data_IF_744267064903
#
_entry.id   IF_744267064903
#
_cell.length_a   1.000
_cell.length_b   1.000
_cell.length_c   1.000
_cell.angle_alpha   90.00
_cell.angle_beta   90.00
_cell.angle_gamma   90.00
#
_symmetry.space_group_name_H-M   'P 1'
#
loop_
_entity.id
_entity.type
_entity.pdbx_description
1 polymer ?
#
# COMPACT_ATOMS: atom_id res chain seq x y z
N UNK A 1 -10.31 10.29 -9.25
CA UNK A 1 -10.24 9.43 -10.36
C UNK A 1 -11.51 8.49 -9.74
N UNK A 2 -12.48 7.89 -10.45
CA UNK A 2 -13.18 6.87 -10.31
C UNK A 2 -12.72 5.53 -10.46
N UNK A 3 -12.43 4.92 -8.60
CA UNK A 3 -12.16 3.41 -9.04
C UNK A 3 -12.59 2.10 -9.66
N UNK A 4 -13.74 2.98 -10.27
CA UNK A 4 -14.81 2.02 -11.45
C UNK A 4 -13.78 1.93 -12.65
N UNK A 5 -12.94 2.98 -13.04
CA UNK A 5 -12.31 2.69 -14.10
C UNK A 5 -10.69 2.63 -14.24
N UNK A 6 -10.34 0.92 -15.05
CA UNK A 6 -9.37 0.52 -14.88
C UNK A 6 -8.48 0.21 -15.76
N UNK A 7 -8.30 1.91 -15.80
CA UNK A 7 -7.49 2.75 -17.15
C UNK A 7 -6.12 2.41 -16.28
N UNK A 8 -4.96 2.33 -17.12
CA UNK A 8 -3.50 2.29 -16.64
C UNK A 8 -2.97 2.79 -15.67
N UNK A 9 -2.55 2.30 -14.69
CA UNK A 9 -1.71 3.13 -14.12
C UNK A 9 0.03 3.22 -13.95
N UNK A 10 0.06 3.85 -15.32
CA UNK A 10 1.21 4.05 -16.17
C UNK A 10 2.16 4.88 -15.26
N UNK A 11 2.81 4.83 -15.33
CA UNK A 11 4.36 5.29 -14.92
C UNK A 11 4.01 6.48 -13.72
N UNK A 12 3.37 6.52 -13.12
CA UNK A 12 3.34 7.64 -11.90
C UNK A 12 3.40 6.89 -10.96
N UNK A 13 4.07 7.07 -10.00
CA UNK A 13 4.73 6.24 -8.57
C UNK A 13 3.74 6.71 -6.95
N UNK A 14 3.15 8.14 -7.59
CA UNK A 14 2.35 8.80 -6.28
C UNK A 14 0.81 8.88 -6.94
N UNK A 15 0.19 8.38 -6.82
CA UNK A 15 -1.48 8.88 -6.96
C UNK A 15 -2.38 8.94 -5.91
N UNK A 16 -3.52 9.74 -6.89
CA UNK A 16 -4.56 10.36 -5.41
C UNK A 16 -5.82 9.92 -6.06
N UNK A 17 -6.65 9.42 -4.80
CA UNK A 17 -7.68 8.62 -4.51
C UNK A 17 -8.72 9.72 -3.92
N UNK A 18 -9.59 9.68 -4.49
CA UNK A 18 -11.03 10.86 -3.96
C UNK A 18 -12.27 9.66 -3.86
N UNK A 19 -13.03 10.19 -2.79
CA UNK A 19 -14.35 9.21 -2.60
C UNK A 19 -13.55 7.50 -2.28
N UNK A 20 -12.88 7.57 -1.48
CA UNK A 20 -12.37 6.49 -0.96
C UNK A 20 -12.94 6.04 0.22
N UNK A 21 -12.41 4.89 1.24
CA UNK A 21 -12.79 4.25 2.46
C UNK A 21 -11.92 3.31 2.59
N UNK A 22 -10.90 3.29 3.84
CA UNK A 22 -10.27 1.83 3.90
C UNK A 22 -11.15 0.85 4.76
N UNK A 23 -11.24 -0.37 4.35
CA UNK A 23 -12.00 -1.34 5.29
C UNK A 23 -11.06 -1.92 6.07
N UNK A 24 -10.95 -1.56 7.53
CA UNK A 24 -10.61 -1.99 8.47
C UNK A 24 -10.38 -3.14 9.13
N UNK A 25 -12.13 -3.72 9.12
CA UNK A 25 -12.73 -4.83 9.28
C UNK A 25 -12.01 -6.13 8.38
N UNK A 26 -11.24 -5.86 7.15
CA UNK A 26 -10.79 -6.87 6.72
C UNK A 26 -9.03 -6.36 6.53
N UNK A 27 -8.97 -6.26 7.60
CA UNK A 27 -7.25 -6.06 7.64
C UNK A 27 -6.13 -7.20 7.86
N UNK A 28 -5.61 -7.39 6.89
CA UNK A 28 -4.68 -9.36 6.88
C UNK A 28 -3.30 -8.51 7.69
N UNK A 29 -2.18 -9.38 7.96
CA UNK A 29 -1.20 -9.06 8.45
C UNK A 29 -0.39 -10.31 8.62
N UNK A 30 0.90 -10.34 7.68
CA UNK A 30 1.60 -10.99 7.53
C UNK A 30 3.13 -10.99 8.04
N UNK A 31 4.30 -11.67 8.61
CA UNK A 31 5.78 -11.23 9.27
C UNK A 31 6.44 -11.86 8.13
N UNK A 32 7.67 -11.03 7.68
CA UNK A 32 8.66 -11.76 7.11
C UNK A 32 9.63 -11.68 8.10
N UNK A 33 10.75 -12.26 8.74
CA UNK A 33 12.29 -12.14 9.03
C UNK A 33 13.62 -11.77 8.04
N UNK A 34 14.04 -10.24 7.88
CA UNK A 34 14.69 -10.01 7.65
C UNK A 34 16.06 -10.16 8.48
N UNK A 35 17.19 -10.68 7.88
CA UNK A 35 18.11 -10.79 8.52
C UNK A 35 19.32 -10.13 8.00
N UNK A 36 20.07 -9.39 8.83
CA UNK A 36 20.71 -8.06 8.52
C UNK A 36 22.38 -9.13 7.94
N UNK A 37 22.80 -8.55 6.27
CA UNK A 37 24.01 -8.92 5.85
C UNK A 37 25.12 -8.86 6.58
N UNK A 38 25.10 -7.74 7.31
CA UNK A 38 26.51 -7.55 8.66
C UNK A 38 26.39 -7.78 9.51
N UNK A 39 25.36 -8.79 10.03
CA UNK A 39 25.28 -9.37 11.88
C UNK A 39 23.64 -10.19 11.38
N UNK A 40 24.48 -11.35 11.06
CA UNK A 40 23.59 -12.61 10.48
C UNK A 40 22.73 -13.15 11.84
N UNK A 41 23.24 -12.73 12.95
CA UNK A 41 22.67 -13.07 14.82
C UNK A 41 21.61 -12.20 14.84
N UNK A 42 21.35 -11.09 14.04
CA UNK A 42 20.29 -9.63 13.89
C UNK A 42 19.04 -10.27 13.46
N UNK A 43 18.59 -10.70 13.71
CA UNK A 43 17.23 -11.01 12.92
C UNK A 43 15.68 -10.12 13.53
N UNK A 44 15.74 -9.19 12.61
CA UNK A 44 14.68 -8.20 12.68
C UNK A 44 13.11 -8.57 12.07
N UNK A 45 11.97 -8.83 12.69
CA UNK A 45 10.60 -8.71 12.34
C UNK A 45 10.45 -7.74 11.44
N UNK A 46 9.51 -7.73 10.36
CA UNK A 46 8.79 -6.62 10.01
C UNK A 46 7.26 -7.53 9.18
N UNK A 47 6.18 -6.21 9.99
CA UNK A 47 4.99 -6.83 9.67
C UNK A 47 4.50 -5.89 9.00
N UNK A 48 3.72 -6.74 7.48
CA UNK A 48 3.02 -6.31 6.52
C UNK A 48 1.82 -6.54 6.46
N UNK A 49 1.19 -5.49 7.15
CA UNK A 49 -0.39 -4.97 6.76
C UNK A 49 -1.03 -4.96 5.83
N UNK A 50 -2.31 -5.39 5.34
CA UNK A 50 -3.06 -4.50 4.20
C UNK A 50 -4.44 -4.55 4.56
N UNK A 51 -4.74 -3.61 4.16
CA UNK A 51 -6.15 -3.26 3.93
C UNK A 51 -7.34 -3.49 2.67
N UNK A 52 -7.90 -3.45 2.53
CA UNK A 52 -8.92 -2.84 0.97
C UNK A 52 -9.37 -2.10 0.78
N UNK A 53 -8.76 -0.47 -0.25
CA UNK A 53 -9.16 0.32 -0.59
C UNK A 53 -10.31 0.37 -1.66
N UNK A 54 -11.24 1.03 -1.10
CA UNK A 54 -12.51 1.03 -1.95
C UNK A 54 -13.25 2.16 -2.21
N UNK A 55 -14.45 2.13 -2.62
CA UNK A 55 -15.09 3.51 -3.15
C UNK A 55 -15.83 3.54 -1.84
N UNK A 56 -16.24 4.67 -1.82
CA UNK A 56 -17.26 5.32 -0.36
C UNK A 56 -18.58 4.74 -0.31
N UNK A 57 -18.74 4.31 -1.57
CA UNK A 57 -20.38 3.46 -2.08
C UNK A 57 -19.85 1.88 -1.94
N UNK A 58 -19.00 2.23 -2.01
CA UNK A 58 -19.19 0.20 -1.57
C UNK A 58 -19.54 -0.99 -0.76
N UNK A 59 -20.13 -2.24 -1.06
CA UNK A 59 -20.72 -2.92 -0.21
C UNK A 59 -20.48 -4.20 -0.01
N UNK A 60 -20.53 -5.00 0.95
CA UNK A 60 -20.43 -6.34 1.23
C UNK A 60 -20.60 -7.11 -0.39
N UNK A 61 -20.08 -7.75 -1.14
CA UNK A 61 -19.81 -8.36 -2.19
C UNK A 61 -19.71 -7.84 -3.36
N UNK A 62 -19.27 -6.60 -3.35
CA UNK A 62 -18.54 -5.93 -4.43
C UNK A 62 -16.99 -6.10 -4.72
N UNK A 63 -16.29 -6.18 -5.83
CA UNK A 63 -14.78 -6.28 -5.90
C UNK A 63 -13.89 -5.67 -5.21
N UNK A 64 -12.76 -5.99 -4.60
CA UNK A 64 -11.79 -5.40 -4.22
C UNK A 64 -10.79 -5.41 -5.55
N UNK A 65 -10.45 -4.21 -5.65
CA UNK A 65 -9.37 -3.73 -6.69
C UNK A 65 -8.19 -3.46 -6.56
N UNK A 66 -8.06 -2.43 -5.31
CA UNK A 66 -7.24 -1.84 -4.81
C UNK A 66 -6.93 -2.15 -3.17
N UNK A 67 -5.57 -2.18 -2.96
CA UNK A 67 -4.88 -2.46 -1.67
C UNK A 67 -4.27 -1.48 -0.46
N UNK A 68 -4.20 -1.12 0.40
CA UNK A 68 -3.35 -0.26 1.16
C UNK A 68 -2.44 -1.37 1.74
N UNK A 69 -0.86 -0.77 2.34
CA UNK A 69 0.30 -1.76 2.73
C UNK A 69 0.98 -0.88 4.25
N UNK A 70 0.44 -1.09 4.77
CA UNK A 70 1.81 -0.52 6.16
C UNK A 70 2.65 -1.69 6.23
N UNK A 71 4.04 -1.47 6.27
CA UNK A 71 5.14 -1.98 6.97
C UNK A 71 5.61 -1.41 8.19
N UNK A 72 6.01 -2.30 9.47
CA UNK A 72 6.11 -1.88 10.54
C UNK A 72 7.29 -2.91 11.19
N UNK A 73 8.09 -2.31 12.38
CA UNK A 73 9.34 -3.45 12.32
C UNK A 73 7.92 -3.85 14.38
N UNK A 74 7.57 -3.03 14.34
CA UNK A 74 7.32 -3.41 16.14
C UNK A 74 5.25 -3.03 15.83
N UNK A 75 5.14 -3.99 16.64
CA UNK A 75 3.23 -3.55 17.06
C UNK A 75 2.83 -2.25 17.89
N UNK A 76 1.68 -1.93 17.98
CA UNK A 76 0.82 -2.22 17.09
C UNK A 76 0.30 -1.20 16.32
N UNK A 77 -0.49 -1.32 14.95
CA UNK A 77 -1.47 -0.64 14.36
C UNK A 77 -0.78 0.82 13.72
N UNK A 78 -0.80 -0.07 12.45
CA UNK A 78 -0.84 1.12 11.11
C UNK A 78 -2.21 1.98 11.52
N UNK A 79 -1.75 3.47 11.32
CA UNK A 79 -2.88 4.46 11.56
C UNK A 79 -3.21 4.38 10.16
N UNK A 80 -4.35 3.80 9.63
CA UNK A 80 -4.59 3.94 8.17
C UNK A 80 -5.76 5.48 7.98
N UNK A 81 -5.65 5.82 8.97
CA UNK A 81 -6.45 7.32 8.59
C UNK A 81 -8.16 7.03 8.10
N UNK A 82 -8.87 7.75 8.22
CA UNK A 82 -10.11 8.05 7.63
C UNK A 82 -10.06 9.53 6.52
N UNK A 83 -9.56 8.61 5.73
CA UNK A 83 -9.14 9.50 4.98
C UNK A 83 -9.70 9.95 3.71
N UNK A 84 -10.26 10.81 3.32
CA UNK A 84 -11.49 11.27 1.97
C UNK A 84 -10.58 11.68 0.95
N UNK A 85 -9.32 11.69 1.22
CA UNK A 85 -8.18 12.03 0.28
C UNK A 85 -6.74 11.15 0.52
N UNK A 86 -6.87 9.69 -1.09
CA UNK A 86 -5.46 9.44 -0.39
C UNK A 86 -4.52 9.24 -1.16
N UNK A 87 -3.17 9.60 -1.07
CA UNK A 87 -2.31 9.51 -1.38
C UNK A 87 -1.68 8.11 -1.49
N UNK A 88 -1.13 7.68 -2.44
CA UNK A 88 0.03 6.37 -2.25
C UNK A 88 0.64 6.54 -3.50
N UNK A 89 1.57 5.70 -2.86
CA UNK A 89 3.27 5.06 -3.26
C UNK A 89 2.61 3.75 -4.08
N UNK A 90 3.04 3.51 -5.59
CA UNK A 90 2.34 2.16 -5.86
C UNK A 90 3.73 1.05 -5.71
N UNK A 91 3.05 0.05 -5.12
CA UNK A 91 4.12 -1.04 -4.56
C UNK A 91 4.77 -2.02 -5.83
N UNK A 92 4.44 -1.62 -7.07
CA UNK A 92 4.16 -2.81 -7.85
C UNK A 92 5.63 -3.21 -7.83
N UNK A 93 6.58 -2.31 -7.97
CA UNK A 93 8.21 -2.37 -8.18
C UNK A 93 9.06 -2.11 -6.81
N UNK A 94 8.49 -2.36 -5.99
CA UNK A 94 8.96 -2.39 -4.72
C UNK A 94 9.82 -3.79 -4.71
N UNK A 95 10.90 -4.02 -3.97
CA UNK A 95 11.35 -4.95 -3.17
C UNK A 95 10.94 -6.22 -2.64
N UNK A 96 10.17 -5.45 -1.71
CA UNK A 96 9.16 -6.34 -0.70
C UNK A 96 7.82 -6.31 -1.19
N UNK A 97 7.41 -6.55 -2.59
CA UNK A 97 6.13 -6.49 -3.09
C UNK A 97 5.61 -8.18 -3.15
N UNK A 98 6.54 -9.02 -3.14
CA UNK A 98 5.66 -10.42 -2.74
C UNK A 98 5.22 -10.50 -1.72
N UNK A 99 6.09 -9.85 -0.45
CA UNK A 99 5.36 -10.21 0.85
C UNK A 99 3.66 -9.06 1.23
N UNK A 100 3.71 -7.83 0.51
CA UNK A 100 2.27 -7.98 0.44
C UNK A 100 1.20 -8.20 -0.27
N UNK A 101 1.82 -8.93 -1.40
CA UNK A 101 0.79 -9.72 -2.30
C UNK A 101 0.42 -10.80 -1.93
N UNK A 102 1.42 -11.62 -0.64
CA UNK A 102 1.20 -12.70 0.16
C UNK A 102 0.02 -12.31 1.06
N UNK A 103 0.02 -11.01 1.98
CA UNK A 103 -0.69 -10.41 3.06
C UNK A 103 -2.18 -10.37 2.27
N UNK A 104 -1.95 -10.21 1.32
CA UNK A 104 -3.56 -9.65 0.24
C UNK A 104 -3.83 -11.14 -0.24
N UNK A 105 -3.58 -12.00 -0.08
CA UNK A 105 -4.00 -13.27 -0.85
C UNK A 105 -4.91 -13.92 0.44
N UNK A 106 -3.98 -13.69 1.64
CA UNK A 106 -4.43 -14.55 3.11
C UNK A 106 -5.38 -13.21 3.44
N UNK A 107 -6.11 -12.17 2.86
CA UNK A 107 -7.00 -11.34 3.16
C UNK A 107 -8.36 -12.09 2.07
N UNK A 108 -8.03 -12.09 1.50
CA UNK A 108 -8.69 -12.77 0.26
C UNK A 108 -9.14 -14.11 0.63
N UNK A 109 -8.51 -14.71 1.15
CA UNK A 109 -8.94 -16.51 1.72
C UNK A 109 -9.56 -16.02 3.06
N UNK A 110 -8.92 -15.38 4.25
CA UNK A 110 -9.72 -15.09 5.27
C UNK A 110 -10.95 -14.37 5.18
N UNK A 111 -11.41 -13.37 4.37
CA UNK A 111 -12.61 -13.00 4.49
C UNK A 111 -13.60 -12.79 3.29
N UNK A 112 -13.21 -14.23 2.38
CA UNK A 112 -14.01 -14.44 1.05
C UNK A 112 -13.87 -13.12 -0.18
N UNK A 113 -13.11 -12.76 0.09
CA UNK A 113 -12.69 -11.32 -1.04
C UNK A 113 -12.36 -12.05 -2.51
N UNK A 114 -12.97 -11.59 -3.55
CA UNK A 114 -11.93 -11.73 -5.21
C UNK A 114 -10.73 -10.71 -4.88
N UNK A 115 -9.65 -11.60 -5.38
CA UNK A 115 -8.65 -11.13 -4.97
C UNK A 115 -7.81 -11.19 -6.56
N UNK A 116 -7.66 -10.20 -6.77
CA UNK A 116 -6.37 -10.39 -8.37
C UNK A 116 -5.57 -10.97 -8.35
N UNK A 117 -4.79 -11.95 -9.52
CA UNK A 117 -3.75 -12.06 -9.02
C UNK A 117 -2.38 -11.33 -9.02
N UNK A 118 -2.57 -10.04 -9.62
CA UNK A 118 -1.53 -9.18 -9.48
C UNK A 118 -2.50 -8.18 -8.73
N UNK A 119 -2.70 -7.97 -7.61
CA UNK A 119 -3.57 -6.80 -6.92
C UNK A 119 -2.95 -5.30 -7.06
N UNK A 120 -3.78 -4.22 -7.21
CA UNK A 120 -2.82 -3.29 -7.15
C UNK A 120 -2.58 -2.75 -5.49
N UNK A 121 -1.31 -2.39 -5.27
CA UNK A 121 -0.91 -2.26 -3.71
C UNK A 121 -0.44 -1.15 -3.34
N UNK A 122 -0.97 0.03 -2.59
CA UNK A 122 -0.29 1.39 -2.66
C UNK A 122 -0.20 1.39 -0.88
N UNK A 123 1.02 1.94 -0.86
CA UNK A 123 1.35 2.69 0.78
C UNK A 123 1.59 4.12 0.88
N UNK A 124 0.36 4.34 2.20
CA UNK A 124 -0.25 5.89 2.26
C UNK A 124 1.16 6.55 2.70
N UNK A 125 1.07 7.88 1.95
CA UNK A 125 1.71 8.63 2.23
C UNK A 125 1.72 10.17 3.51
N UNK A 126 2.09 9.92 4.31
CA UNK A 126 1.52 11.12 5.70
C UNK A 126 1.49 12.29 5.17
N UNK A 127 2.80 12.77 4.56
CA UNK A 127 3.11 13.96 4.19
C UNK A 127 3.62 14.34 2.72
N UNK A 128 1.93 14.28 2.07
CA UNK A 128 2.13 14.15 0.55
C UNK A 128 2.78 16.04 -0.19
N UNK A 129 2.99 16.56 0.44
CA UNK A 129 3.29 17.94 0.52
C UNK A 129 4.99 17.45 0.51
N UNK A 130 5.56 17.80 1.75
CA UNK A 130 6.49 17.68 1.67
C UNK A 130 7.42 16.79 1.12
N UNK A 131 6.46 15.48 0.48
CA UNK A 131 7.00 14.16 -0.16
C UNK A 131 7.51 14.82 -1.91
N UNK A 132 6.14 15.37 -2.31
CA UNK A 132 6.35 16.12 -3.55
C UNK A 132 7.29 17.15 -3.80
N UNK A 133 7.83 18.23 -2.48
CA UNK A 133 8.51 19.77 -2.65
C UNK A 133 9.74 18.69 -2.76
N UNK A 134 10.41 17.82 -1.83
CA UNK A 134 11.21 16.84 -1.67
C UNK A 134 11.72 16.41 -2.84
N UNK A 135 10.97 15.67 -3.77
CA UNK A 135 11.03 15.19 -5.09
C UNK A 135 10.80 16.09 -5.95
N UNK A 136 10.01 17.39 -6.21
CA UNK A 136 10.77 18.55 -6.90
C UNK A 136 12.20 19.27 -6.48
N UNK A 137 12.65 19.10 -5.74
CA UNK A 137 14.06 20.05 -5.20
C UNK A 137 14.95 18.88 -5.83
N UNK A 138 14.82 17.49 -5.80
CA UNK A 138 15.86 16.29 -6.05
C UNK A 138 15.61 16.59 -7.56
N UNK A 139 14.45 16.84 -8.38
CA UNK A 139 14.61 16.45 -9.90
C UNK A 139 15.23 18.71 -10.17
N UNK A 140 15.22 19.48 -9.44
CA UNK A 140 15.81 20.44 -10.35
C UNK A 140 17.92 20.09 -9.85
N UNK A 141 18.18 19.69 -9.03
CA UNK A 141 19.42 18.81 -8.91
C UNK A 141 19.59 18.08 -9.69
N UNK A 142 19.20 17.57 -10.36
CA UNK A 142 19.45 16.66 -11.79
C UNK A 142 19.57 17.29 -12.67
N UNK A 143 19.36 18.59 -13.01
CA UNK A 143 20.18 19.42 -14.22
C UNK A 143 20.94 20.26 -14.23
N UNK A 144 21.77 20.01 -13.46
CA UNK A 144 23.65 21.13 -12.49
C UNK A 144 24.73 19.29 -11.89
N UNK A 145 24.71 18.58 -13.16
CA UNK A 145 25.94 17.47 -13.47
C UNK A 145 25.72 17.10 -14.86
#
# INVERSE_FOLDING_TARGET
MDLSQGGEFGKNRILVFREVKILPDYISSRSAISKSKAEPQLTKTIYFHVAPLVSSTWKKGDPVHVWVACEKMELPTCNWGSSVFFWGENLKHHSLYPYYKLSVQDAGRIYKLTVSEYPTIFRPIADPEKKLVRAGMYGLSGLFF
#
